data_IF_157231496226
#
_entry.id   IF_157231496226
#
_cell.length_a   1.000
_cell.length_b   1.000
_cell.length_c   1.000
_cell.angle_alpha   90.00
_cell.angle_beta   90.00
_cell.angle_gamma   90.00
#
_symmetry.space_group_name_H-M   'P 1'
#
loop_
_entity.id
_entity.type
_entity.pdbx_description
1 polymer ?
#
# COMPACT_ATOMS: atom_id res chain seq x y z
N UNK A 1 -22.31 0.65 23.81
CA UNK A 1 -22.44 1.69 24.92
C UNK A 1 -21.77 2.94 24.90
N UNK A 2 -22.95 4.23 24.42
CA UNK A 2 -22.56 5.72 24.46
C UNK A 2 -22.29 5.95 25.94
N UNK A 3 -21.80 7.17 26.13
CA UNK A 3 -21.86 8.05 27.62
C UNK A 3 -22.49 8.73 26.98
N UNK A 4 -23.50 9.23 28.71
CA UNK A 4 -24.47 9.82 28.37
C UNK A 4 -24.17 11.10 28.48
N UNK A 5 -23.23 11.66 29.33
CA UNK A 5 -22.94 12.97 29.25
C UNK A 5 -22.40 13.50 28.27
N UNK A 6 -21.41 12.78 27.63
CA UNK A 6 -21.01 12.87 25.90
C UNK A 6 -22.35 13.00 25.08
N UNK A 7 -23.32 12.56 24.93
CA UNK A 7 -24.91 11.90 24.06
C UNK A 7 -25.51 13.47 24.56
N UNK A 8 -24.88 14.28 25.76
CA UNK A 8 -26.11 15.44 26.04
C UNK A 8 -25.00 16.41 25.53
N UNK A 9 -23.90 16.82 25.57
CA UNK A 9 -23.04 17.82 25.38
C UNK A 9 -22.68 17.69 23.84
N UNK A 10 -22.49 16.73 22.99
CA UNK A 10 -22.56 16.75 21.51
C UNK A 10 -23.74 17.14 21.01
N UNK A 11 -25.06 15.95 21.24
CA UNK A 11 -26.31 15.88 20.48
C UNK A 11 -27.44 17.30 21.32
N UNK A 12 -27.38 17.47 22.34
CA UNK A 12 -28.63 18.17 23.60
C UNK A 12 -28.44 19.35 23.78
N UNK A 13 -26.55 19.95 23.80
CA UNK A 13 -26.15 21.20 24.18
C UNK A 13 -27.44 22.38 24.10
N UNK A 14 -28.19 22.71 23.30
CA UNK A 14 -29.23 23.25 23.43
C UNK A 14 -30.30 22.98 24.11
N UNK A 15 -30.23 22.03 24.68
CA UNK A 15 -31.61 21.87 25.90
C UNK A 15 -30.96 21.26 26.99
N UNK A 16 -30.05 20.99 27.72
CA UNK A 16 -29.31 20.27 28.83
C UNK A 16 -28.14 21.35 28.40
N UNK A 17 -27.35 21.33 29.76
CA UNK A 17 -26.13 22.38 30.43
C UNK A 17 -25.50 21.29 31.54
N UNK A 18 -24.47 21.44 31.47
CA UNK A 18 -23.69 20.87 32.57
C UNK A 18 -23.75 21.56 33.96
N UNK A 19 -23.54 21.23 34.78
CA UNK A 19 -23.28 21.81 36.34
C UNK A 19 -21.68 21.33 36.93
N UNK A 20 -21.41 22.43 37.57
CA UNK A 20 -20.67 22.08 39.17
C UNK A 20 -20.10 20.95 39.31
N UNK A 21 -21.69 19.88 39.56
CA UNK A 21 -21.78 18.50 39.77
C UNK A 21 -21.45 17.38 38.64
N UNK A 22 -20.80 16.90 38.34
CA UNK A 22 -20.36 16.12 37.29
C UNK A 22 -21.92 14.82 36.95
N UNK A 23 -22.26 14.22 37.87
CA UNK A 23 -23.63 13.37 37.82
C UNK A 23 -24.79 14.42 38.14
N UNK A 24 -24.91 16.30 37.54
CA UNK A 24 -26.02 16.87 37.19
C UNK A 24 -26.12 17.92 36.23
N UNK A 25 -27.34 17.69 35.69
CA UNK A 25 -27.49 18.70 34.71
C UNK A 25 -28.66 19.56 34.59
N UNK A 26 -28.44 20.74 34.25
CA UNK A 26 -29.70 21.63 34.07
C UNK A 26 -30.36 21.23 32.57
N UNK A 27 -32.06 21.00 32.64
CA UNK A 27 -32.80 21.67 32.00
C UNK A 27 -32.87 22.62 31.41
N UNK A 28 -32.24 23.64 30.25
CA UNK A 28 -32.41 25.02 29.75
C UNK A 28 -33.90 25.77 29.87
N UNK A 29 -34.58 25.19 29.79
CA UNK A 29 -36.02 25.65 29.90
C UNK A 29 -36.61 25.65 31.04
N UNK A 30 -36.06 25.14 32.20
CA UNK A 30 -36.84 25.21 33.86
C UNK A 30 -35.60 26.43 34.25
N UNK A 31 -37.06 27.17 34.86
CA UNK A 31 -36.22 28.08 35.60
C UNK A 31 -35.88 27.53 37.18
N UNK A 32 -35.96 26.12 37.33
CA UNK A 32 -35.92 25.44 38.60
C UNK A 32 -34.37 24.99 38.86
N UNK A 33 -34.35 24.33 40.38
CA UNK A 33 -32.38 23.81 40.48
C UNK A 33 -32.21 22.69 39.91
N UNK A 34 -31.26 22.32 39.12
CA UNK A 34 -31.16 21.16 38.56
C UNK A 34 -31.55 20.29 38.95
N UNK A 35 -31.77 19.89 38.08
CA UNK A 35 -33.02 18.26 38.56
C UNK A 35 -33.13 17.20 37.36
N UNK A 36 -31.85 17.11 36.44
CA UNK A 36 -31.12 15.87 35.99
C UNK A 36 -30.85 15.10 36.44
N UNK A 37 -30.43 14.25 36.28
CA UNK A 37 -29.39 12.97 37.56
C UNK A 37 -29.00 12.01 36.20
N UNK A 38 -27.92 12.57 36.38
CA UNK A 38 -26.58 10.90 35.37
C UNK A 38 -26.61 9.80 36.85
N UNK A 39 -26.85 8.88 36.27
CA UNK A 39 -26.38 7.56 36.56
C UNK A 39 -25.08 6.55 35.86
N UNK A 40 -24.22 6.29 36.48
CA UNK A 40 -23.09 5.38 36.26
C UNK A 40 -22.57 5.91 34.56
N UNK A 41 -22.75 6.94 34.52
CA UNK A 41 -22.86 7.57 33.24
C UNK A 41 -23.37 7.06 31.91
N UNK A 42 -24.09 6.12 32.20
CA UNK A 42 -24.94 5.72 31.26
C UNK A 42 -26.65 5.74 31.04
N UNK A 43 -27.10 6.07 32.25
CA UNK A 43 -28.49 6.12 32.34
C UNK A 43 -29.01 8.06 32.63
N UNK A 44 -29.53 8.64 32.18
CA UNK A 44 -29.85 10.16 32.15
C UNK A 44 -31.58 9.96 33.11
N UNK A 45 -32.26 10.74 34.28
CA UNK A 45 -33.21 10.62 34.65
C UNK A 45 -33.65 12.30 34.76
N UNK A 46 -34.55 13.05 34.21
CA UNK A 46 -35.08 13.59 34.54
C UNK A 46 -36.38 14.40 35.35
N UNK A 47 -36.06 15.34 36.51
CA UNK A 47 -37.08 15.62 37.44
C UNK A 47 -38.14 16.91 36.97
N UNK A 48 -37.49 17.52 35.66
CA UNK A 48 -38.54 18.56 35.37
C UNK A 48 -39.34 18.14 34.44
N UNK A 49 -41.36 18.65 35.01
CA UNK A 49 -42.22 18.45 34.27
C UNK A 49 -42.45 18.65 32.81
N UNK A 50 -41.61 19.69 32.31
CA UNK A 50 -41.87 20.18 30.88
C UNK A 50 -40.81 19.96 30.16
N UNK A 51 -39.86 18.78 30.34
CA UNK A 51 -38.67 17.53 30.16
C UNK A 51 -39.68 16.79 29.50
N UNK A 52 -39.56 16.55 27.79
CA UNK A 52 -40.15 15.12 27.28
C UNK A 52 -39.71 14.05 28.12
N UNK A 53 -38.77 14.33 28.41
CA UNK A 53 -37.86 12.93 29.01
C UNK A 53 -38.26 12.91 30.66
N UNK A 54 -39.39 13.60 31.25
CA UNK A 54 -39.96 13.65 32.85
C UNK A 54 -40.13 12.13 33.26
N UNK A 55 -39.35 12.06 34.53
CA UNK A 55 -39.87 11.12 35.14
C UNK A 55 -39.16 9.27 34.45
N UNK A 56 -38.58 9.34 33.10
CA UNK A 56 -37.95 8.13 32.66
C UNK A 56 -36.75 8.23 32.63
N UNK A 57 -36.16 6.73 32.48
CA UNK A 57 -34.80 6.48 32.77
C UNK A 57 -34.47 6.13 31.25
N UNK A 58 -33.52 7.34 30.92
CA UNK A 58 -33.55 7.09 29.39
C UNK A 58 -31.45 6.46 29.32
N UNK A 59 -31.34 6.06 28.16
CA UNK A 59 -29.95 5.94 27.68
C UNK A 59 -30.01 6.69 27.09
N UNK A 60 -28.68 7.03 26.37
CA UNK A 60 -27.79 7.77 25.53
C UNK A 60 -29.02 7.78 24.11
N UNK A 61 -29.27 6.66 23.59
CA UNK A 61 -30.04 6.49 22.38
C UNK A 61 -31.65 7.11 22.74
N UNK A 62 -32.16 6.94 23.86
CA UNK A 62 -33.34 6.97 23.99
C UNK A 62 -33.63 8.68 24.17
N UNK A 63 -32.50 9.67 25.11
CA UNK A 63 -32.77 10.99 25.27
C UNK A 63 -32.40 11.81 24.21
N UNK A 64 -32.06 11.14 23.38
CA UNK A 64 -31.83 11.96 22.03
C UNK A 64 -32.64 11.83 21.14
N UNK A 65 -33.38 10.13 21.05
CA UNK A 65 -34.77 9.97 20.32
C UNK A 65 -35.77 10.63 20.91
N UNK A 66 -36.24 10.94 21.85
CA UNK A 66 -37.28 11.95 22.74
C UNK A 66 -36.52 13.10 22.39
N UNK A 67 -35.83 14.04 22.11
CA UNK A 67 -35.89 15.14 22.01
C UNK A 67 -35.68 15.44 20.30
N UNK A 68 -34.62 14.68 19.85
CA UNK A 68 -35.02 14.93 18.37
C UNK A 68 -36.15 14.26 17.35
N UNK A 69 -36.87 13.52 17.67
CA UNK A 69 -37.66 12.82 16.94
C UNK A 69 -38.95 12.35 17.92
N UNK A 70 -39.12 13.04 18.91
CA UNK A 70 -40.18 12.27 19.73
C UNK A 70 -41.77 13.05 19.54
N UNK A 71 -41.86 13.79 17.89
CA UNK A 71 -42.97 14.45 17.20
C UNK A 71 -43.19 13.25 16.49
N UNK A 72 -42.94 12.31 16.48
CA UNK A 72 -43.10 11.19 14.84
C UNK A 72 -43.69 10.04 15.48
N UNK A 73 -44.38 8.92 14.86
CA UNK A 73 -44.64 7.64 15.08
C UNK A 73 -43.77 6.81 15.86
N UNK A 74 -43.80 6.21 16.97
CA UNK A 74 -43.39 5.46 17.45
C UNK A 74 -42.15 5.02 16.87
N UNK A 75 -42.66 4.00 15.61
CA UNK A 75 -41.99 2.80 14.66
C UNK A 75 -40.81 4.01 14.05
N UNK A 76 -41.39 5.14 13.48
CA UNK A 76 -40.53 6.25 12.54
C UNK A 76 -39.71 7.02 13.29
N UNK A 77 -40.04 7.37 14.60
CA UNK A 77 -39.27 7.85 15.38
C UNK A 77 -38.13 7.07 15.44
N UNK A 78 -38.14 5.58 16.33
CA UNK A 78 -36.96 4.84 16.33
C UNK A 78 -35.92 4.46 15.04
N UNK A 79 -36.75 4.34 13.97
CA UNK A 79 -35.44 4.46 12.67
C UNK A 79 -35.38 5.21 12.38
N UNK A 80 -35.90 6.55 12.47
CA UNK A 80 -34.81 8.04 11.93
C UNK A 80 -33.54 8.00 13.57
N UNK A 81 -34.05 7.93 13.97
CA UNK A 81 -32.97 7.69 15.46
C UNK A 81 -31.25 6.73 15.00
N UNK A 82 -32.26 5.27 14.52
CA UNK A 82 -30.87 4.01 13.43
C UNK A 82 -30.53 5.15 13.10
N UNK A 83 -30.88 5.79 12.09
CA UNK A 83 -30.19 6.49 10.97
C UNK A 83 -29.41 7.45 11.25
N UNK A 84 -29.80 8.26 12.19
CA UNK A 84 -29.14 9.12 12.69
C UNK A 84 -27.54 8.72 13.39
N UNK A 85 -28.29 8.05 14.38
CA UNK A 85 -27.05 7.53 15.28
C UNK A 85 -25.69 6.64 14.20
N UNK A 86 -26.41 6.21 13.29
CA UNK A 86 -25.03 5.77 12.23
C UNK A 86 -24.53 6.58 11.18
N UNK A 87 -24.84 7.94 11.11
CA UNK A 87 -23.99 8.84 10.72
C UNK A 87 -22.85 9.34 11.60
N UNK A 88 -23.37 9.11 12.59
CA UNK A 88 -22.59 9.70 13.85
C UNK A 88 -20.75 9.13 13.55
N UNK A 89 -19.44 9.68 13.62
CA UNK A 89 -18.46 9.25 13.24
C UNK A 89 -18.14 7.83 14.90
N UNK A 90 -18.00 8.51 15.98
CA UNK A 90 -18.02 7.64 17.02
C UNK A 90 -18.87 6.51 17.16
N UNK A 91 -20.14 6.44 16.58
CA UNK A 91 -21.02 5.42 16.75
C UNK A 91 -20.63 4.43 15.49
N UNK A 92 -20.02 4.95 13.96
CA UNK A 92 -19.30 4.08 13.13
C UNK A 92 -17.92 3.26 13.95
N UNK A 93 -17.63 4.34 14.51
CA UNK A 93 -16.10 3.93 14.74
C UNK A 93 -16.23 2.47 16.06
N UNK A 94 -17.17 3.06 16.87
CA UNK A 94 -17.60 1.59 18.26
C UNK A 94 -18.27 0.29 17.58
N UNK A 95 -18.74 1.10 16.65
CA UNK A 95 -19.81 -0.36 15.49
C UNK A 95 -18.72 -1.30 14.77
N UNK A 96 -17.87 -0.60 14.07
CA UNK A 96 -16.65 -0.85 13.69
C UNK A 96 -15.66 -1.87 14.03
N UNK A 97 -15.46 -1.76 15.89
CA UNK A 97 -14.53 -2.11 16.73
C UNK A 97 -14.91 -3.32 17.35
N UNK A 98 -16.28 -2.96 17.81
CA UNK A 98 -17.34 -4.26 18.22
C UNK A 98 -17.44 -5.59 17.36
N UNK A 99 -17.30 -5.15 15.92
CA UNK A 99 -17.38 -5.99 14.95
C UNK A 99 -16.16 -6.82 14.33
N UNK A 100 -15.23 -5.97 14.49
CA UNK A 100 -13.55 -6.42 14.56
C UNK A 100 -13.39 -7.36 15.55
N UNK A 101 -13.73 -6.73 17.03
CA UNK A 101 -13.50 -8.09 17.97
C UNK A 101 -13.85 -8.87 18.30
N UNK A 102 -15.17 -8.72 17.74
CA UNK A 102 -16.05 -10.21 17.54
C UNK A 102 -15.62 -11.27 16.83
N UNK A 103 -14.61 -10.86 15.68
CA UNK A 103 -14.05 -11.49 14.38
C UNK A 103 -12.47 -11.83 14.84
N UNK A 104 -12.19 -11.09 16.18
CA UNK A 104 -10.81 -10.91 15.60
C UNK A 104 -10.42 -11.21 17.57
N UNK A 105 -10.57 -12.10 18.28
CA UNK A 105 -9.91 -12.57 19.33
C UNK A 105 -8.41 -12.59 19.32
N UNK A 106 -7.99 -12.97 18.19
CA UNK A 106 -6.61 -13.30 17.79
C UNK A 106 -5.72 -12.43 17.36
N UNK A 107 -5.98 -10.49 16.84
CA UNK A 107 -5.45 -10.10 16.57
C UNK A 107 -4.79 -8.82 17.24
N UNK A 108 -3.66 -8.49 17.44
CA UNK A 108 -3.43 -7.38 17.94
C UNK A 108 -3.35 -6.11 16.85
N UNK A 109 -4.56 -5.32 16.62
CA UNK A 109 -3.61 -3.91 15.48
C UNK A 109 -3.99 -2.98 16.48
N UNK A 110 -2.16 -2.35 16.04
CA UNK A 110 -1.75 -1.11 16.54
C UNK A 110 -1.71 -0.22 15.13
N UNK A 111 -2.51 0.34 15.05
CA UNK A 111 -2.67 1.43 13.90
C UNK A 111 -4.07 2.48 13.84
N UNK A 112 -4.12 3.67 13.48
CA UNK A 112 -4.77 4.87 13.20
C UNK A 112 -6.31 4.19 13.38
N UNK A 113 -6.57 4.56 14.62
CA UNK A 113 -8.09 3.55 14.74
C UNK A 113 -9.05 4.50 14.19
N UNK A 114 -9.07 5.77 13.25
CA UNK A 114 -9.84 6.75 13.12
C UNK A 114 -10.33 6.42 11.97
N UNK A 115 -9.52 5.77 11.22
CA UNK A 115 -9.65 5.50 9.69
C UNK A 115 -11.10 4.57 9.25
N UNK A 116 -11.48 3.63 10.37
CA UNK A 116 -12.60 2.70 10.61
C UNK A 116 -13.92 2.97 10.44
N UNK A 117 -14.10 4.41 11.05
CA UNK A 117 -15.03 5.87 11.05
C UNK A 117 -15.35 5.76 9.75
N UNK A 118 -14.33 5.82 8.98
CA UNK A 118 -14.37 6.24 7.59
C UNK A 118 -15.63 5.16 6.46
N UNK A 119 -15.52 4.00 6.68
CA UNK A 119 -16.24 2.64 6.81
C UNK A 119 -17.86 3.23 6.15
N UNK A 120 -17.81 2.96 4.47
CA UNK A 120 -19.43 3.08 4.76
C UNK A 120 -20.54 1.52 4.88
N UNK A 121 -21.12 2.30 5.60
CA UNK A 121 -21.84 0.71 6.03
C UNK A 121 -23.43 1.11 5.53
N UNK A 122 -24.30 0.24 4.99
CA UNK A 122 -25.69 -0.40 4.00
C UNK A 122 -26.59 0.42 5.48
N UNK A 123 -27.31 1.48 4.63
CA UNK A 123 -28.20 1.99 5.99
C UNK A 123 -29.06 1.33 6.74
N UNK A 124 -29.68 0.57 5.59
CA UNK A 124 -30.73 -0.59 6.36
C UNK A 124 -30.51 -1.94 7.32
N UNK A 125 -29.15 -2.51 6.47
CA UNK A 125 -28.62 -4.08 7.27
C UNK A 125 -27.62 -3.32 8.22
N UNK A 126 -26.61 -2.05 8.29
CA UNK A 126 -25.28 -1.67 8.89
C UNK A 126 -24.68 -2.77 8.39
N UNK A 127 -24.80 -3.49 7.86
CA UNK A 127 -23.50 -4.58 7.12
C UNK A 127 -22.50 -3.36 6.66
N UNK A 128 -21.36 -3.70 6.27
CA UNK A 128 -20.16 -3.20 5.86
C UNK A 128 -20.23 -3.34 3.69
N UNK A 129 -20.85 -2.27 3.24
CA UNK A 129 -21.01 -1.80 1.87
C UNK A 129 -19.63 -2.47 1.36
N UNK A 130 -20.01 -3.46 0.34
CA UNK A 130 -19.46 -4.35 -0.57
C UNK A 130 -18.80 -2.97 -2.19
N UNK A 131 -17.87 -2.17 -1.62
CA UNK A 131 -17.67 -1.19 -2.72
C UNK A 131 -15.96 -1.12 -2.36
N UNK A 132 -15.45 -0.68 -3.70
CA UNK A 132 -14.10 -0.43 -3.89
C UNK A 132 -13.83 0.37 -3.01
N UNK A 133 -14.24 1.69 -2.41
CA UNK A 133 -14.22 2.66 -1.31
C UNK A 133 -13.22 1.45 -0.20
N UNK A 134 -14.27 1.08 0.65
CA UNK A 134 -14.56 0.26 1.51
C UNK A 134 -12.86 -0.71 1.30
N UNK A 135 -12.67 -1.42 0.15
CA UNK A 135 -11.60 -2.32 0.30
C UNK A 135 -9.98 -1.58 0.10
N UNK A 136 -10.53 -0.15 -0.60
CA UNK A 136 -9.03 0.52 -0.76
C UNK A 136 -9.31 0.93 0.56
N UNK A 137 -9.56 1.60 1.96
CA UNK A 137 -9.32 2.18 2.94
C UNK A 137 -9.16 0.99 3.29
N UNK A 138 -9.30 -0.32 3.38
CA UNK A 138 -8.83 -1.24 4.44
C UNK A 138 -7.26 -2.04 3.73
N UNK A 139 -7.59 -1.62 2.78
CA UNK A 139 -6.03 -2.16 2.38
C UNK A 139 -4.97 -0.87 2.33
N UNK A 140 -5.46 0.09 2.58
CA UNK A 140 -4.48 1.47 3.11
C UNK A 140 -4.02 1.52 4.34
N UNK A 141 -4.65 1.56 5.39
CA UNK A 141 -4.60 1.71 6.68
C UNK A 141 -4.57 0.33 7.93
N UNK A 142 -4.95 -0.74 7.66
CA UNK A 142 -5.27 -1.94 7.74
C UNK A 142 -3.23 -2.28 7.90
N UNK A 143 -2.55 -2.23 8.70
CA UNK A 143 -1.09 -2.56 8.95
C UNK A 143 -0.64 -4.14 8.08
N UNK A 144 -1.62 -5.08 8.44
CA UNK A 144 -1.31 -5.96 8.01
C UNK A 144 -1.01 -6.21 6.08
N UNK A 145 -1.98 -5.34 5.69
CA UNK A 145 -1.99 -5.15 4.07
C UNK A 145 -1.01 -4.30 3.44
N UNK A 146 -0.27 -3.70 4.49
CA UNK A 146 0.90 -2.94 4.06
C UNK A 146 1.90 -3.31 3.01
N UNK A 147 2.35 -4.42 2.93
CA UNK A 147 3.72 -5.26 3.06
C UNK A 147 3.50 -5.83 1.47
N UNK A 148 2.66 -5.00 0.53
CA UNK A 148 3.07 -4.99 -0.74
C UNK A 148 3.34 -3.62 -1.41
N UNK A 149 3.84 -3.90 -2.77
CA UNK A 149 4.10 -2.52 -4.09
C UNK A 149 4.34 -3.45 -5.45
N UNK A 150 3.89 -1.96 -6.45
CA UNK A 150 4.43 -2.58 -7.55
C UNK A 150 6.10 -2.38 -7.83
N UNK A 151 6.35 -3.22 -8.24
CA UNK A 151 8.08 -2.69 -8.44
C UNK A 151 8.33 -2.43 -10.09
N UNK A 152 8.27 -1.15 -10.19
CA UNK A 152 8.53 -0.49 -11.52
C UNK A 152 9.83 -1.00 -12.43
N UNK A 153 10.53 -1.67 -11.94
CA UNK A 153 11.72 -2.18 -12.59
C UNK A 153 11.67 -3.63 -13.14
N UNK A 154 10.66 -3.99 -12.35
CA UNK A 154 10.11 -5.95 -12.47
C UNK A 154 8.91 -6.04 -13.38
N UNK A 155 8.11 -4.93 -13.41
CA UNK A 155 6.57 -5.12 -14.09
C UNK A 155 6.08 -5.86 -13.34
N UNK A 156 6.09 -5.93 -11.76
CA UNK A 156 5.18 -6.90 -10.75
C UNK A 156 5.09 -6.48 -9.85
N UNK A 157 3.77 -6.74 -9.11
CA UNK A 157 3.96 -6.83 -7.68
C UNK A 157 4.81 -7.55 -6.65
N UNK A 158 5.38 -6.78 -5.83
CA UNK A 158 6.75 -7.35 -5.00
C UNK A 158 6.36 -7.18 -3.37
N UNK A 159 6.60 -8.38 -2.78
CA UNK A 159 6.46 -8.43 -1.56
C UNK A 159 7.74 -7.15 -0.90
N UNK A 160 7.37 -6.12 0.03
CA UNK A 160 7.83 -5.44 0.79
C UNK A 160 7.65 -5.64 1.99
N UNK A 161 7.21 -6.56 2.68
CA UNK A 161 6.49 -5.92 3.86
C UNK A 161 6.24 -7.59 4.53
N UNK A 162 5.77 -7.39 5.95
CA UNK A 162 5.24 -8.81 6.67
C UNK A 162 3.67 -9.08 5.75
N UNK A 163 3.21 -10.22 5.73
CA UNK A 163 2.05 -10.56 5.48
C UNK A 163 1.24 -11.36 6.72
N UNK A 164 0.06 -11.65 6.71
CA UNK A 164 -0.59 -12.06 7.61
C UNK A 164 -0.75 -13.07 7.32
N UNK A 165 0.08 -14.05 6.07
CA UNK A 165 0.31 -15.70 6.24
C UNK A 165 1.55 -16.02 6.01
N UNK A 166 2.17 -17.16 5.93
CA UNK A 166 3.60 -17.44 5.85
C UNK A 166 3.51 -17.93 4.07
N UNK A 167 4.87 -17.79 4.01
CA UNK A 167 5.12 -17.85 2.42
C UNK A 167 6.70 -18.41 2.23
N UNK A 168 6.41 -19.07 0.87
CA UNK A 168 7.97 -19.95 1.10
C UNK A 168 8.87 -18.66 0.84
N UNK A 169 10.35 -19.31 1.51
CA UNK A 169 11.26 -18.07 1.63
C UNK A 169 11.83 -18.34 -0.26
N UNK A 170 12.63 -17.16 -0.69
CA UNK A 170 13.23 -16.72 -1.61
C UNK A 170 12.33 -16.32 -3.05
N UNK A 171 11.45 -15.89 -2.51
CA UNK A 171 10.30 -15.48 -3.61
C UNK A 171 9.53 -14.20 -2.94
N UNK A 172 9.97 -12.88 -3.29
CA UNK A 172 9.88 -11.60 -3.08
C UNK A 172 8.71 -11.49 -4.00
N UNK A 173 7.97 -11.66 -5.15
CA UNK A 173 7.03 -11.52 -6.45
C UNK A 173 5.61 -12.27 -5.60
N UNK A 174 4.44 -11.12 -5.81
CA UNK A 174 3.65 -11.92 -5.51
C UNK A 174 2.89 -12.82 -6.23
N UNK A 175 2.25 -13.85 -5.70
CA UNK A 175 1.87 -15.19 -5.86
C UNK A 175 0.36 -14.96 -6.12
N UNK A 176 -0.20 -15.77 -7.41
CA UNK A 176 -1.58 -16.19 -7.25
C UNK A 176 -2.17 -17.22 -5.92
N UNK A 177 -1.25 -17.63 -5.13
CA UNK A 177 -1.25 -18.14 -3.78
C UNK A 177 -2.00 -17.08 -3.07
N UNK A 178 -0.72 -16.18 -2.88
CA UNK A 178 -1.14 -14.25 -1.72
C UNK A 178 -1.95 -14.01 -2.31
N UNK A 179 -2.91 -13.79 -3.64
CA UNK A 179 -4.11 -13.10 -3.76
C UNK A 179 -5.27 -13.91 -3.42
N UNK A 180 -5.08 -15.49 -3.67
CA UNK A 180 -6.06 -16.00 -2.52
C UNK A 180 -6.06 -16.12 -0.86
N UNK A 181 -4.67 -15.89 -0.61
CA UNK A 181 -4.78 -15.49 1.08
C UNK A 181 -5.11 -14.47 1.28
N UNK A 182 -4.95 -13.04 0.40
CA UNK A 182 -5.62 -12.07 1.07
C UNK A 182 -6.84 -11.66 0.63
N UNK A 183 -7.41 -12.29 -0.25
CA UNK A 183 -8.99 -12.33 0.00
C UNK A 183 -9.80 -13.22 1.21
N UNK A 184 -8.81 -14.63 1.26
CA UNK A 184 -9.33 -15.49 2.64
C UNK A 184 -9.50 -14.22 3.68
N UNK A 185 -8.50 -13.84 3.88
CA UNK A 185 -8.42 -13.08 5.25
C UNK A 185 -8.90 -11.69 5.27
N UNK A 186 -9.22 -10.86 4.46
CA UNK A 186 -10.09 -9.56 4.38
C UNK A 186 -11.81 -10.37 4.43
N UNK A 187 -12.43 -11.52 3.61
CA UNK A 187 -13.72 -12.41 3.96
C UNK A 187 -14.19 -12.56 5.32
N UNK A 188 -12.63 -13.32 6.21
CA UNK A 188 -13.06 -13.18 7.30
C UNK A 188 -12.67 -12.49 8.38
N UNK A 189 -12.44 -11.31 8.44
CA UNK A 189 -12.22 -9.84 9.06
C UNK A 189 -12.84 -9.06 8.67
N UNK A 190 -13.77 -8.80 7.27
CA UNK A 190 -14.46 -7.67 7.00
C UNK A 190 -15.76 -8.06 6.82
N UNK A 191 -15.70 -8.58 5.35
CA UNK A 191 -16.15 -9.19 4.65
C UNK A 191 -16.24 -9.52 3.51
N UNK A 192 -17.09 -11.00 2.34
CA UNK A 192 -16.61 -11.29 1.39
C UNK A 192 -16.82 -10.43 0.37
N UNK A 193 -15.88 -9.48 -0.41
CA UNK A 193 -15.94 -8.71 -1.57
C UNK A 193 -15.96 -9.24 -2.91
N UNK A 194 -17.01 -8.56 -3.55
CA UNK A 194 -16.80 -9.08 -4.57
C UNK A 194 -15.26 -9.54 -5.77
N UNK A 195 -15.13 -10.14 -6.56
CA UNK A 195 -13.95 -10.15 -7.13
C UNK A 195 -13.33 -9.15 -8.32
N UNK A 196 -14.32 -8.56 -8.67
CA UNK A 196 -14.46 -7.09 -9.21
C UNK A 196 -14.07 -5.86 -8.32
N UNK A 197 -14.13 -5.94 -7.22
CA UNK A 197 -13.66 -4.73 -6.25
C UNK A 197 -12.47 -5.62 -5.85
N UNK A 198 -12.18 -6.38 -5.27
CA UNK A 198 -10.79 -7.05 -5.10
C UNK A 198 -9.68 -6.88 -6.58
N UNK A 199 -10.21 -7.22 -7.35
CA UNK A 199 -9.19 -7.04 -8.63
C UNK A 199 -8.38 -5.23 -8.62
N UNK A 200 -9.99 -4.33 -8.76
CA UNK A 200 -9.68 -3.19 -8.92
C UNK A 200 -8.61 -2.43 -7.79
N UNK A 201 -9.08 -2.88 -6.61
CA UNK A 201 -8.72 -2.21 -4.93
C UNK A 201 -7.11 -2.72 -4.86
N UNK A 202 -7.13 -4.00 -4.95
CA UNK A 202 -5.27 -4.60 -5.16
C UNK A 202 -4.47 -4.27 -6.47
N UNK A 203 -4.90 -3.82 -7.55
CA UNK A 203 -4.30 -3.49 -8.77
C UNK A 203 -3.96 -1.64 -8.70
N UNK A 204 -4.91 -0.90 -7.72
CA UNK A 204 -4.68 0.48 -7.68
C UNK A 204 -3.80 0.74 -6.20
N UNK A 205 -4.12 0.47 -5.03
CA UNK A 205 -3.57 0.15 -4.26
C UNK A 205 -2.13 0.12 -4.21
N UNK A 206 -1.40 -1.40 -4.74
CA UNK A 206 -0.30 -1.62 -5.58
C UNK A 206 0.33 -0.87 -6.62
N UNK A 207 0.08 0.01 -7.44
CA UNK A 207 0.36 1.25 -7.97
C UNK A 207 0.17 2.49 -7.35
N UNK A 208 -0.33 2.70 -6.38
CA UNK A 208 -0.29 3.83 -5.57
C UNK A 208 1.07 4.02 -4.25
N UNK A 209 1.57 2.69 -4.40
CA UNK A 209 2.99 2.50 -3.42
C UNK A 209 3.85 1.59 -4.31
N UNK A 210 4.22 2.16 -5.74
CA UNK A 210 4.84 2.01 -6.95
C UNK A 210 6.39 2.49 -6.25
N UNK A 211 7.55 2.00 -6.90
CA UNK A 211 8.80 2.08 -6.23
C UNK A 211 9.50 1.46 -7.27
N UNK A 212 10.97 2.09 -7.27
CA UNK A 212 11.72 1.39 -8.05
C UNK A 212 12.79 1.17 -7.58
N UNK A 213 13.74 -0.29 -7.26
CA UNK A 213 14.61 -0.70 -6.02
C UNK A 213 15.76 0.25 -6.34
N UNK A 214 16.54 0.43 -7.71
CA UNK A 214 17.28 1.04 -8.09
C UNK A 214 17.63 1.97 -7.80
N UNK A 215 16.58 3.31 -8.18
CA UNK A 215 16.12 4.50 -7.83
C UNK A 215 16.62 4.57 -6.11
N UNK A 216 15.76 3.44 -5.14
CA UNK A 216 15.52 3.83 -3.88
C UNK A 216 16.92 3.42 -3.38
N UNK A 217 17.38 2.79 -3.69
CA UNK A 217 18.90 2.28 -3.54
C UNK A 217 20.10 3.39 -3.62
N UNK A 218 20.22 4.14 -5.03
CA UNK A 218 21.47 5.14 -5.40
C UNK A 218 21.14 6.45 -4.57
N UNK A 219 19.63 6.51 -4.06
CA UNK A 219 19.29 7.31 -3.72
C UNK A 219 19.47 7.45 -1.99
N UNK A 220 19.52 6.40 -1.59
CA UNK A 220 20.03 6.52 -0.19
C UNK A 220 21.20 6.37 -0.09
N UNK A 221 21.85 5.98 -0.78
CA UNK A 221 23.59 5.93 -0.36
C UNK A 221 23.79 7.60 -0.08
N UNK A 222 25.39 7.42 0.79
CA UNK A 222 25.81 9.02 1.48
C UNK A 222 26.65 9.40 0.56
N UNK A 223 26.48 11.19 0.86
CA UNK A 223 27.42 12.00 -0.18
C UNK A 223 28.46 11.49 -0.67
N UNK A 224 28.68 11.78 -2.18
CA UNK A 224 29.59 11.65 -2.64
C UNK A 224 31.23 12.15 -2.10
N UNK A 225 31.81 11.78 -1.20
CA UNK A 225 33.23 11.97 -0.45
C UNK A 225 34.51 12.57 -1.63
N UNK A 226 34.07 12.75 -2.75
CA UNK A 226 34.79 13.57 -3.76
C UNK A 226 35.87 12.73 -4.48
N UNK A 227 35.99 11.31 -3.77
CA UNK A 227 37.12 10.39 -4.73
C UNK A 227 36.63 9.94 -5.49
N UNK A 228 37.18 9.92 -6.73
CA UNK A 228 37.15 9.21 -8.29
C UNK A 228 37.29 7.80 -8.10
N UNK A 229 36.45 6.56 -7.84
CA UNK A 229 36.98 5.50 -7.88
C UNK A 229 36.59 4.39 -9.14
N UNK A 230 35.53 4.87 -9.92
CA UNK A 230 34.66 4.25 -11.31
C UNK A 230 35.86 4.34 -12.30
N UNK A 231 36.54 5.16 -12.41
CA UNK A 231 37.32 4.98 -13.78
C UNK A 231 38.51 3.84 -13.39
N UNK A 232 39.02 3.51 -12.66
CA UNK A 232 40.05 2.76 -11.95
C UNK A 232 39.44 1.39 -11.61
N UNK A 233 37.83 1.01 -11.65
CA UNK A 233 37.82 -0.20 -11.39
C UNK A 233 38.50 -1.19 -11.57
N UNK A 234 38.36 -2.06 -12.91
CA UNK A 234 38.65 -2.56 -13.80
C UNK A 234 40.24 -3.18 -14.00
N UNK A 235 40.83 -1.65 -13.85
CA UNK A 235 42.33 -1.38 -13.39
C UNK A 235 42.82 -1.98 -12.16
N UNK A 236 42.04 -1.73 -11.02
CA UNK A 236 42.30 -1.96 -9.89
C UNK A 236 42.00 -3.80 -9.39
N UNK A 237 41.29 -4.05 -10.06
CA UNK A 237 40.31 -5.30 -9.44
C UNK A 237 40.28 -6.30 -10.22
N UNK A 238 40.38 -6.22 -11.74
CA UNK A 238 40.88 -7.35 -13.08
C UNK A 238 42.24 -7.12 -13.56
N UNK A 239 42.88 -6.45 -13.40
CA UNK A 239 44.34 -6.04 -13.96
C UNK A 239 43.99 -5.70 -15.33
N UNK A 240 43.54 -5.21 -15.38
CA UNK A 240 42.99 -4.27 -16.92
C UNK A 240 44.71 -3.19 -16.60
N UNK A 241 44.97 -2.85 -18.25
CA UNK A 241 45.81 -2.18 -18.41
C UNK A 241 45.63 -0.39 -17.67
N UNK A 242 46.51 0.14 -17.19
CA UNK A 242 46.12 1.78 -16.69
C UNK A 242 46.32 2.53 -18.26
N UNK A 243 45.33 2.73 -18.54
CA UNK A 243 45.43 3.55 -20.00
C UNK A 243 44.54 4.37 -19.93
N UNK A 244 44.42 5.62 -20.53
CA UNK A 244 43.01 7.14 -21.43
C UNK A 244 41.43 6.01 -21.14
N UNK A 245 42.27 5.32 -22.38
CA UNK A 245 41.26 4.62 -22.91
C UNK A 245 40.22 3.36 -21.71
N UNK A 246 41.07 2.60 -21.15
CA UNK A 246 40.44 1.89 -19.96
C UNK A 246 39.75 2.79 -18.83
N UNK A 247 39.97 3.69 -18.74
CA UNK A 247 39.34 4.80 -17.63
C UNK A 247 37.93 4.92 -18.29
N UNK A 248 37.92 5.61 -19.03
CA UNK A 248 37.06 5.96 -20.08
C UNK A 248 35.93 5.47 -20.24
N UNK A 249 36.18 4.15 -20.98
CA UNK A 249 35.22 3.45 -21.39
C UNK A 249 34.53 2.29 -19.91
N UNK A 250 35.34 2.84 -18.23
CA UNK A 250 34.87 1.87 -17.12
C UNK A 250 34.10 3.39 -16.68
N UNK A 251 34.76 4.18 -16.85
CA UNK A 251 33.73 5.27 -16.19
C UNK A 251 32.57 5.66 -16.97
N UNK A 252 32.35 5.84 -18.23
CA UNK A 252 31.16 6.01 -19.26
C UNK A 252 29.77 5.06 -19.36
N UNK A 253 30.51 3.34 -18.73
CA UNK A 253 29.89 2.37 -19.02
C UNK A 253 29.19 2.57 -17.31
N UNK A 254 29.24 2.53 -16.45
CA UNK A 254 29.01 2.97 -14.66
C UNK A 254 28.26 4.23 -15.07
N UNK A 255 28.67 5.35 -15.86
CA UNK A 255 27.77 6.24 -16.07
C UNK A 255 26.31 6.49 -16.59
N UNK A 256 26.18 5.39 -17.76
CA UNK A 256 25.27 5.25 -18.35
C UNK A 256 24.10 4.03 -17.67
N UNK A 257 24.98 3.44 -17.19
CA UNK A 257 23.91 2.20 -16.34
C UNK A 257 23.29 2.97 -15.18
N UNK A 258 23.91 3.91 -14.55
CA UNK A 258 23.04 5.10 -13.65
C UNK A 258 22.02 6.21 -14.39
N UNK A 259 22.60 6.39 -15.29
CA UNK A 259 21.83 7.54 -16.43
C UNK A 259 20.48 6.80 -17.00
N UNK A 260 20.65 5.35 -17.23
CA UNK A 260 19.29 4.53 -17.57
C UNK A 260 18.24 4.01 -16.74
N UNK A 261 18.46 4.38 -15.29
CA UNK A 261 17.68 4.51 -14.21
C UNK A 261 17.38 5.09 -13.91
N UNK A 262 17.21 6.58 -14.18
CA UNK A 262 16.81 7.69 -14.10
C UNK A 262 16.08 8.32 -15.21
N UNK A 263 16.77 7.94 -16.61
CA UNK A 263 16.54 7.81 -17.46
C UNK A 263 16.09 7.07 -18.65
N UNK A 264 14.73 6.26 -18.40
CA UNK A 264 15.10 4.98 -19.32
C UNK A 264 15.52 5.55 -20.72
N UNK A 265 15.33 4.58 -21.78
CA UNK A 265 15.23 4.86 -22.93
C UNK A 265 16.88 5.71 -23.15
N UNK A 266 17.58 6.62 -22.06
CA UNK A 266 18.77 7.32 -22.27
C UNK A 266 19.76 6.44 -23.60
N UNK A 267 20.05 6.68 -24.44
CA UNK A 267 21.07 6.18 -25.39
C UNK A 267 22.29 5.98 -25.12
N UNK A 268 22.71 4.88 -25.30
CA UNK A 268 24.33 4.06 -24.78
C UNK A 268 24.71 2.89 -25.85
N UNK A 269 25.06 2.79 -27.09
CA UNK A 269 25.14 1.44 -27.23
C UNK A 269 26.48 1.34 -27.61
N UNK A 270 26.92 0.97 -26.77
CA UNK A 270 28.24 0.81 -26.53
C UNK A 270 28.15 -0.32 -25.60
N UNK A 271 28.60 -1.38 -25.44
CA UNK A 271 28.90 -2.44 -24.10
C UNK A 271 30.13 -3.07 -24.20
N UNK A 272 31.02 -3.22 -22.69
CA UNK A 272 32.45 -2.89 -22.19
C UNK A 272 32.37 -4.63 -22.76
N UNK A 273 33.47 -5.00 -23.47
CA UNK A 273 34.01 -6.38 -23.02
C UNK A 273 35.09 -6.97 -22.67
N UNK A 274 35.12 -8.13 -21.41
CA UNK A 274 35.35 -7.83 -21.04
C UNK A 274 36.25 -9.25 -21.16
N UNK A 275 37.82 -9.66 -21.61
CA UNK A 275 38.37 -10.44 -22.27
C UNK A 275 39.77 -10.62 -21.07
N UNK A 276 39.76 -12.31 -21.09
CA UNK A 276 40.87 -12.53 -19.86
C UNK A 276 40.85 -14.01 -19.67
N UNK A 277 41.62 -14.09 -18.33
CA UNK A 277 41.69 -15.62 -18.32
C UNK A 277 40.36 -16.38 -17.45
N UNK A 278 39.67 -17.58 -17.09
CA UNK A 278 38.46 -17.74 -16.93
C UNK A 278 39.20 -17.76 -15.04
N UNK A 279 38.20 -17.34 -14.46
CA UNK A 279 37.94 -17.05 -12.92
C UNK A 279 39.23 -16.41 -12.07
N UNK A 280 39.15 -15.14 -12.94
CA UNK A 280 39.95 -13.76 -12.56
C UNK A 280 38.63 -12.89 -12.18
N UNK A 281 37.38 -13.26 -12.30
CA UNK A 281 36.66 -12.47 -11.08
C UNK A 281 35.59 -11.30 -12.27
N UNK A 282 35.86 -11.19 -13.35
CA UNK A 282 34.71 -10.82 -14.07
C UNK A 282 33.73 -10.75 -14.22
N UNK A 283 32.42 -11.36 -14.43
CA UNK A 283 31.28 -11.55 -13.92
C UNK A 283 30.92 -11.25 -12.15
N UNK A 284 32.14 -11.41 -11.36
CA UNK A 284 31.54 -11.16 -10.09
C UNK A 284 31.77 -9.91 -9.77
N UNK A 285 32.65 -9.14 -10.35
CA UNK A 285 32.47 -7.54 -9.99
C UNK A 285 31.97 -6.40 -10.29
N UNK A 286 30.87 -7.01 -11.62
CA UNK A 286 29.86 -6.29 -12.14
C UNK A 286 28.46 -6.83 -11.08
N UNK A 287 28.47 -8.52 -10.79
CA UNK A 287 27.47 -8.91 -9.93
C UNK A 287 27.20 -7.66 -8.38
N UNK A 288 28.77 -8.28 -7.67
CA UNK A 288 28.71 -7.22 -6.32
C UNK A 288 28.55 -5.86 -6.33
N UNK A 289 29.11 -5.04 -7.23
CA UNK A 289 28.34 -3.64 -7.59
C UNK A 289 26.71 -3.26 -7.93
N UNK A 290 26.12 -3.89 -8.43
CA UNK A 290 24.78 -3.77 -8.73
C UNK A 290 23.85 -4.52 -7.94
N UNK A 291 24.45 -5.64 -6.98
CA UNK A 291 23.63 -6.61 -6.02
C UNK A 291 23.09 -7.75 -6.82
N UNK A 292 23.45 -8.81 -6.26
CA UNK A 292 23.04 -9.97 -7.18
C UNK A 292 21.82 -10.41 -7.37
N UNK A 293 20.64 -9.94 -6.65
CA UNK A 293 19.21 -9.57 -7.07
C UNK A 293 19.55 -8.85 -8.99
N UNK A 294 20.09 -8.25 -8.87
CA UNK A 294 19.71 -7.02 -9.88
C UNK A 294 20.67 -7.24 -11.21
N UNK A 295 21.33 -8.33 -11.32
CA UNK A 295 22.53 -9.31 -12.10
C UNK A 295 21.85 -10.24 -13.15
N UNK A 296 21.59 -10.81 -14.31
CA UNK A 296 21.27 -11.96 -14.76
C UNK A 296 22.30 -12.06 -15.82
N UNK A 297 22.54 -13.60 -15.89
CA UNK A 297 23.26 -13.91 -17.02
C UNK A 297 22.72 -14.71 -17.91
N UNK A 298 21.38 -14.77 -18.15
CA UNK A 298 20.66 -15.97 -18.79
C UNK A 298 19.99 -14.99 -20.24
N UNK A 299 20.59 -14.16 -20.50
CA UNK A 299 20.23 -13.46 -21.83
C UNK A 299 21.32 -14.55 -23.10
N UNK A 300 20.92 -14.85 -23.77
CA UNK A 300 21.11 -15.64 -25.03
C UNK A 300 21.07 -15.05 -26.54
N UNK A 301 21.86 -15.28 -27.10
CA UNK A 301 21.89 -14.64 -28.88
C UNK A 301 20.41 -15.17 -29.40
N UNK A 302 19.77 -16.16 -29.09
CA UNK A 302 18.84 -16.52 -29.79
C UNK A 302 17.52 -16.06 -28.63
N UNK A 303 17.70 -15.64 -27.53
CA UNK A 303 16.48 -14.44 -26.77
C UNK A 303 16.34 -13.36 -27.87
N UNK A 304 17.31 -12.75 -28.82
CA UNK A 304 17.48 -11.31 -29.05
C UNK A 304 16.58 -11.28 -30.18
N UNK A 305 15.98 -12.13 -31.12
CA UNK A 305 15.06 -12.52 -32.18
C UNK A 305 13.81 -12.54 -31.75
N UNK A 306 13.31 -12.55 -30.45
CA UNK A 306 11.92 -12.03 -29.92
C UNK A 306 11.63 -11.39 -28.95
N UNK A 307 10.60 -11.50 -28.53
CA UNK A 307 10.25 -10.58 -26.89
C UNK A 307 10.91 -11.27 -25.79
N UNK A 308 11.47 -12.76 -25.77
CA UNK A 308 12.26 -12.71 -24.69
C UNK A 308 13.17 -12.56 -24.55
N UNK A 309 13.54 -11.48 -25.62
CA UNK A 309 15.31 -11.53 -24.86
C UNK A 309 15.04 -9.46 -24.59
N UNK A 310 13.61 -9.00 -24.58
CA UNK A 310 12.99 -8.21 -23.91
C UNK A 310 12.46 -8.03 -21.99
N UNK A 311 11.76 -9.48 -22.50
CA UNK A 311 11.20 -9.98 -21.24
C UNK A 311 12.23 -10.26 -20.41
N UNK A 312 13.56 -10.78 -20.75
CA UNK A 312 14.30 -11.32 -19.69
C UNK A 312 15.44 -10.05 -19.09
N UNK A 313 15.05 -8.63 -19.66
CA UNK A 313 15.92 -7.62 -19.28
C UNK A 313 14.92 -7.15 -18.19
N UNK A 314 13.73 -7.37 -17.95
CA UNK A 314 12.69 -7.10 -16.77
C UNK A 314 13.69 -7.35 -15.21
N UNK A 315 13.38 -6.36 -14.49
CA UNK A 315 14.05 -6.78 -12.90
C UNK A 315 15.25 -6.65 -12.70
N UNK A 316 16.28 -6.63 -14.17
CA UNK A 316 17.40 -6.23 -14.00
C UNK A 316 18.68 -5.00 -14.33
N UNK A 317 19.36 -4.74 -13.21
CA UNK A 317 20.28 -3.10 -13.89
C UNK A 317 21.15 -3.75 -15.16
N UNK A 318 21.95 -4.81 -14.70
CA UNK A 318 22.56 -5.42 -15.34
C UNK A 318 22.40 -6.90 -16.14
N UNK A 319 22.73 -7.08 -17.44
CA UNK A 319 22.82 -8.22 -17.72
C UNK A 319 24.03 -8.52 -18.91
N UNK A 320 24.78 -9.79 -18.29
CA UNK A 320 25.73 -10.14 -18.97
C UNK A 320 25.48 -11.02 -20.04
N UNK A 321 25.94 -10.92 -21.42
CA UNK A 321 25.85 -11.79 -22.93
C UNK A 321 27.44 -12.67 -22.58
N UNK A 322 26.78 -14.11 -22.14
CA UNK A 322 27.91 -14.85 -21.79
C UNK A 322 28.49 -15.10 -23.36
N UNK A 323 29.92 -15.67 -23.14
CA UNK A 323 30.36 -16.90 -24.08
C UNK A 323 30.48 -15.91 -25.58
N UNK A 324 30.42 -14.79 -25.66
CA UNK A 324 31.25 -14.15 -27.05
C UNK A 324 31.93 -15.04 -28.08
N UNK A 325 32.79 -16.61 -27.81
CA UNK A 325 33.89 -16.61 -28.53
C UNK A 325 32.94 -17.57 -29.67
N UNK A 326 33.02 -16.75 -30.73
CA UNK A 326 32.83 -17.90 -32.34
C UNK A 326 31.15 -17.27 -32.64
N UNK A 327 31.59 -16.02 -31.88
CA UNK A 327 30.33 -15.52 -33.08
C UNK A 327 30.10 -14.99 -34.25
N UNK A 328 29.39 -15.70 -35.12
CA UNK A 328 29.24 -15.48 -36.31
C UNK A 328 28.78 -13.92 -36.62
N UNK A 329 29.23 -13.27 -38.29
CA UNK A 329 29.08 -11.76 -38.71
C UNK A 329 27.79 -11.93 -38.15
N UNK A 330 26.51 -12.38 -38.50
CA UNK A 330 25.10 -12.38 -38.46
C UNK A 330 24.83 -12.34 -37.04
N UNK A 331 25.66 -12.94 -36.27
CA UNK A 331 24.88 -12.89 -34.25
C UNK A 331 25.67 -11.37 -33.66
N UNK A 332 27.05 -10.58 -34.15
CA UNK A 332 27.40 -9.23 -33.87
C UNK A 332 26.38 -8.65 -34.49
N UNK A 333 25.81 -8.64 -35.84
CA UNK A 333 25.00 -7.58 -36.27
C UNK A 333 23.22 -7.45 -35.50
N UNK A 334 23.19 -9.03 -34.68
CA UNK A 334 21.86 -9.21 -34.25
C UNK A 334 21.98 -8.67 -33.11
N UNK A 335 23.26 -8.65 -32.17
CA UNK A 335 23.48 -8.31 -30.57
C UNK A 335 23.64 -6.25 -30.79
N UNK A 336 24.09 -5.95 -31.90
CA UNK A 336 24.50 -4.49 -32.62
C UNK A 336 22.66 -4.38 -32.35
N UNK A 337 22.02 -4.81 -33.57
CA UNK A 337 20.30 -4.10 -33.33
C UNK A 337 20.18 -4.33 -32.03
N UNK A 338 19.98 -5.27 -31.27
CA UNK A 338 19.47 -5.55 -29.69
C UNK A 338 20.17 -4.35 -28.88
N UNK A 339 20.98 -4.12 -29.10
CA UNK A 339 21.64 -2.58 -27.72
C UNK A 339 21.69 -1.51 -28.27
N UNK A 340 21.11 -1.57 -29.79
CA UNK A 340 20.39 -0.15 -30.27
C UNK A 340 19.16 -0.01 -29.79
N UNK A 341 18.45 -0.81 -29.34
CA UNK A 341 17.03 -0.34 -29.25
C UNK A 341 16.88 -0.02 -27.85
N UNK A 342 16.46 1.40 -27.68
CA UNK A 342 15.90 2.37 -26.91
C UNK A 342 14.94 1.62 -25.93
N UNK A 343 13.98 1.47 -26.78
CA UNK A 343 12.59 1.11 -26.37
C UNK A 343 12.41 -0.37 -26.69
N UNK A 344 11.86 -1.05 -26.01
CA UNK A 344 11.03 -2.03 -26.16
C UNK A 344 9.52 -2.40 -26.35
N UNK A 345 8.76 -2.72 -27.35
CA UNK A 345 6.97 -2.68 -27.74
C UNK A 345 6.74 -3.77 -27.95
N UNK A 346 6.06 -4.28 -26.36
CA UNK A 346 5.73 -5.58 -26.53
C UNK A 346 4.58 -5.84 -25.60
N UNK A 347 3.63 -6.81 -26.00
CA UNK A 347 2.28 -7.33 -24.83
C UNK A 347 2.63 -8.08 -23.77
N UNK A 348 3.26 -7.55 -22.71
CA UNK A 348 3.20 -8.53 -21.31
C UNK A 348 2.40 -9.87 -21.32
N UNK A 349 3.28 -10.73 -20.89
CA UNK A 349 2.09 -11.99 -20.42
C UNK A 349 1.34 -12.01 -19.80
N UNK A 350 0.11 -11.40 -20.37
CA UNK A 350 -1.81 -11.37 -19.58
C UNK A 350 -2.31 -10.09 -20.18
N UNK A 351 -1.10 -9.35 -20.19
CA UNK A 351 -1.42 -7.99 -20.51
C UNK A 351 -2.65 -7.66 -21.91
N UNK A 352 -2.94 -6.53 -21.75
CA UNK A 352 -4.59 -6.32 -22.19
C UNK A 352 -3.74 -5.42 -23.83
N UNK A 353 -2.55 -4.82 -23.21
CA UNK A 353 -2.84 -3.99 -24.67
C UNK A 353 -0.72 -4.01 -25.03
N UNK A 354 -0.24 -3.50 -25.99
CA UNK A 354 1.40 -3.09 -25.90
C UNK A 354 1.40 -2.04 -25.09
N UNK A 355 2.53 -2.40 -24.09
CA UNK A 355 3.02 -1.51 -23.76
C UNK A 355 4.25 -0.91 -23.93
N UNK A 356 4.96 0.25 -23.85
CA UNK A 356 6.40 0.62 -24.34
C UNK A 356 7.13 0.41 -22.82
N UNK A 357 8.58 -0.35 -22.87
CA UNK A 357 9.47 -0.65 -22.26
C UNK A 357 10.42 -0.07 -22.45
N UNK A 358 10.53 1.25 -22.17
CA UNK A 358 12.39 1.97 -22.17
C UNK A 358 13.59 1.38 -21.25
N UNK A 359 14.33 0.88 -22.14
CA UNK A 359 15.75 0.43 -21.46
C UNK A 359 16.58 1.43 -20.49
#
# INVERSE_FOLDING_TARGET
YYPIGKALETYLSDIYEPTVNENRWHFIESASMPGVEIKDDKFVYSHHAKDPAYLQLCNAFDIVRIHKFGGMDDKESYRAMCEFAMQQDDVKLQTANERLNAAASDFNNSGDENWMAKLKYQPKSGVLENSVYNLNLILNNDPDFAGFAYNEMADRIQVTGTLPWERPEGNNFWRDADTAQLRSVIDIRYLPFSARNYDISFTKVADDRHFHPIRNYLDSLPEWDGIKRVESLFIKYLKADDTEYVREVTRKTFAAAVARIYNPGTKFDCVPVLDGEQGIGKSTIVKDLVQSEYYSETLSLTDMDDKSGAEKLQGFWVVEIGELAGMKKADIEKVKAFLSTSDDKYRPSYGKAVESHPR
#
